data_IF_238713475683
#
_entry.id   IF_238713475683
#
_cell.length_a   1.000
_cell.length_b   1.000
_cell.length_c   1.000
_cell.angle_alpha   90.00
_cell.angle_beta   90.00
_cell.angle_gamma   90.00
#
_symmetry.space_group_name_H-M   'P 1'
#
loop_
_entity.id
_entity.type
_entity.pdbx_description
1 polymer ?
#
# COMPACT_ATOMS: atom_id res chain seq x y z
N UNK A 1 28.25 -4.68 -1.77
CA UNK A 1 26.89 -5.49 -2.35
C UNK A 1 27.05 -6.77 -2.94
N UNK A 2 26.66 -7.66 -2.96
CA UNK A 2 26.78 -8.56 -4.29
C UNK A 2 27.05 -10.11 -3.56
N UNK A 3 27.56 -10.16 -2.54
CA UNK A 3 28.02 -11.71 -1.87
C UNK A 3 27.38 -12.37 -1.20
N UNK A 4 25.83 -11.69 -1.11
CA UNK A 4 25.06 -12.80 -0.37
C UNK A 4 25.91 -13.13 0.80
N UNK A 5 25.87 -12.61 1.93
CA UNK A 5 25.78 -12.56 3.12
C UNK A 5 25.24 -12.20 4.14
N UNK A 6 24.76 -13.52 4.84
CA UNK A 6 23.49 -14.14 6.41
C UNK A 6 24.54 -13.54 7.78
N UNK A 7 23.74 -12.38 7.57
CA UNK A 7 24.57 -11.69 9.44
C UNK A 7 23.14 -12.11 10.43
N UNK A 8 24.18 -12.37 11.87
CA UNK A 8 23.01 -13.23 13.00
C UNK A 8 24.13 -12.21 14.14
N UNK A 9 23.04 -11.78 15.33
CA UNK A 9 23.29 -10.87 16.09
C UNK A 9 24.57 -11.30 17.14
N UNK A 10 25.47 -12.28 16.52
CA UNK A 10 26.55 -12.65 17.17
C UNK A 10 27.54 -11.94 16.74
N UNK A 11 27.72 -11.40 15.01
CA UNK A 11 28.52 -11.03 14.44
C UNK A 11 29.09 -10.18 15.19
N UNK A 12 30.06 -8.95 14.96
CA UNK A 12 30.75 -7.88 15.17
C UNK A 12 29.68 -6.77 15.62
N UNK A 13 29.83 -5.64 16.18
CA UNK A 13 28.08 -4.91 16.46
C UNK A 13 27.71 -4.05 15.59
N UNK A 14 29.11 -3.82 14.90
CA UNK A 14 29.07 -2.72 13.71
C UNK A 14 28.02 -3.91 12.28
N UNK A 15 28.59 -4.77 11.76
CA UNK A 15 28.53 -5.57 11.17
C UNK A 15 26.94 -5.54 11.32
N UNK A 16 26.10 -6.25 12.65
CA UNK A 16 24.83 -6.20 12.64
C UNK A 16 24.18 -4.99 12.50
N UNK A 17 24.61 -4.37 13.42
CA UNK A 17 24.21 -2.82 13.13
C UNK A 17 23.77 -2.57 11.58
N UNK A 18 24.93 -2.76 11.06
CA UNK A 18 24.60 -2.29 9.43
C UNK A 18 23.46 -3.38 8.67
N UNK A 19 23.41 -4.63 8.88
CA UNK A 19 22.79 -5.58 8.73
C UNK A 19 21.05 -4.97 9.05
N UNK A 20 20.83 -4.66 10.03
CA UNK A 20 19.57 -3.91 10.85
C UNK A 20 19.13 -2.68 9.80
N UNK A 21 20.22 -2.01 9.61
CA UNK A 21 20.04 -0.68 9.39
C UNK A 21 19.62 -0.73 7.42
N UNK A 22 20.20 -1.46 6.51
CA UNK A 22 20.09 -2.52 5.09
C UNK A 22 18.61 -2.87 5.67
N UNK A 23 18.37 -3.82 6.12
CA UNK A 23 16.88 -4.19 6.40
C UNK A 23 15.89 -3.32 6.38
N UNK A 24 16.10 -2.43 7.27
CA UNK A 24 15.31 -1.29 7.69
C UNK A 24 15.02 0.12 6.82
N UNK A 25 16.14 0.06 5.78
CA UNK A 25 15.96 0.86 4.08
C UNK A 25 15.17 0.08 2.78
N UNK A 26 15.61 -0.81 3.18
CA UNK A 26 14.72 -2.14 2.39
C UNK A 26 12.78 -1.99 2.64
N UNK A 27 12.41 -1.96 4.00
CA UNK A 27 11.48 -2.09 4.91
C UNK A 27 10.98 -0.68 4.21
N UNK A 28 11.75 0.69 4.59
CA UNK A 28 10.96 1.96 3.96
C UNK A 28 10.64 1.75 2.88
N UNK A 29 11.45 1.80 1.83
CA UNK A 29 11.26 1.46 0.58
C UNK A 29 9.43 0.53 0.24
N UNK A 30 9.61 -0.54 0.72
CA UNK A 30 8.68 -1.59 0.39
C UNK A 30 7.51 -0.93 0.85
N UNK A 31 7.62 -0.05 2.43
CA UNK A 31 6.23 0.17 2.81
C UNK A 31 6.07 1.58 2.01
N UNK A 32 6.89 2.69 1.54
CA UNK A 32 6.44 3.61 1.16
C UNK A 32 5.83 3.31 -0.54
N UNK A 33 6.35 2.54 -1.19
CA UNK A 33 6.08 2.19 -2.35
C UNK A 33 4.87 1.41 -2.42
N UNK A 34 4.62 0.34 -1.75
CA UNK A 34 3.60 -0.49 -1.59
C UNK A 34 2.35 0.28 -1.27
N UNK A 35 2.39 1.26 -0.15
CA UNK A 35 0.76 2.00 0.19
C UNK A 35 0.73 2.47 -0.88
N UNK A 36 1.58 2.94 -1.97
CA UNK A 36 0.32 3.61 -3.17
C UNK A 36 -0.61 2.81 -4.11
N UNK A 37 0.23 1.56 -4.18
CA UNK A 37 -0.42 0.21 -4.94
C UNK A 37 -1.52 -0.08 -3.76
N UNK A 38 -1.39 -0.48 -2.71
CA UNK A 38 -2.67 -1.26 -1.51
C UNK A 38 -3.89 0.22 -1.12
N UNK A 39 -3.84 1.53 -1.84
CA UNK A 39 -4.45 2.65 -1.25
C UNK A 39 -5.16 3.68 -2.37
N UNK A 40 -3.89 3.82 -2.91
CA UNK A 40 -4.24 4.84 -3.94
C UNK A 40 -4.64 4.14 -5.04
N UNK A 41 -3.90 3.22 -5.78
CA UNK A 41 -4.35 2.44 -7.06
C UNK A 41 -5.13 1.59 -6.88
N UNK A 42 -5.73 0.99 -6.31
CA UNK A 42 -6.47 0.41 -5.83
C UNK A 42 -7.97 1.04 -5.44
N UNK A 43 -8.21 2.11 -4.86
CA UNK A 43 -9.15 3.01 -4.59
C UNK A 43 -9.68 3.83 -5.75
N UNK A 44 -9.05 4.39 -6.37
CA UNK A 44 -9.08 5.44 -7.80
C UNK A 44 -10.15 4.46 -8.91
N UNK A 45 -9.28 3.37 -9.39
CA UNK A 45 -10.71 2.56 -10.16
C UNK A 45 -11.70 2.31 -9.79
N UNK A 46 -11.80 1.88 -8.42
CA UNK A 46 -13.14 1.45 -8.38
C UNK A 46 -14.33 2.99 -7.76
N UNK A 47 -13.81 3.67 -7.27
CA UNK A 47 -14.49 5.24 -8.16
C UNK A 47 -14.60 5.67 -8.81
N UNK A 48 -13.68 5.56 -10.08
CA UNK A 48 -13.64 6.14 -11.25
C UNK A 48 -14.99 5.43 -12.04
N UNK A 49 -15.44 3.73 -11.70
CA UNK A 49 -16.03 2.84 -12.08
C UNK A 49 -17.51 3.81 -11.44
N UNK A 50 -17.36 3.56 -10.08
CA UNK A 50 -18.71 4.28 -9.66
C UNK A 50 -18.93 5.95 -10.59
N UNK A 51 -18.26 7.15 -10.78
CA UNK A 51 -18.66 7.85 -11.27
C UNK A 51 -19.47 8.20 -12.14
N UNK A 52 -18.55 6.76 -13.00
CA UNK A 52 -19.50 6.62 -14.87
C UNK A 52 -20.29 5.78 -14.51
N UNK A 53 -20.83 4.77 -13.63
CA UNK A 53 -22.20 3.92 -13.75
C UNK A 53 -23.33 4.27 -12.98
N UNK A 54 -22.77 5.73 -12.39
CA UNK A 54 -24.26 5.92 -10.65
C UNK A 54 -24.27 7.10 -11.28
N UNK A 55 -25.56 7.37 -10.57
CA UNK A 55 -25.78 8.83 -10.63
C UNK A 55 -25.74 9.48 -9.00
N UNK A 56 -25.38 11.31 -9.02
CA UNK A 56 -25.00 11.55 -8.30
C UNK A 56 -25.52 12.17 -7.09
N UNK A 57 -26.70 11.13 -7.12
CA UNK A 57 -28.01 11.00 -6.39
C UNK A 57 -28.07 9.52 -5.56
N UNK A 58 -26.89 8.58 -6.49
CA UNK A 58 -27.08 7.66 -5.77
C UNK A 58 -26.42 7.23 -4.13
N UNK A 59 -27.46 6.76 -3.20
CA UNK A 59 -26.40 6.39 -1.76
C UNK A 59 -25.00 6.34 -1.71
N UNK A 60 -24.53 4.97 -2.59
CA UNK A 60 -23.57 4.36 -2.43
C UNK A 60 -22.56 5.35 -3.03
N UNK A 61 -22.70 5.84 -4.37
CA UNK A 61 -21.77 7.31 -4.78
C UNK A 61 -21.72 8.07 -4.07
N UNK A 62 -22.66 8.63 -3.39
CA UNK A 62 -22.44 9.80 -2.19
C UNK A 62 -21.38 9.63 -1.01
N UNK A 63 -21.57 8.20 -0.39
CA UNK A 63 -20.63 7.60 0.60
C UNK A 63 -19.17 7.00 -0.45
N UNK A 64 -19.17 7.03 -0.83
CA UNK A 64 -18.04 6.43 -2.06
C UNK A 64 -17.26 7.77 -2.17
N UNK A 65 -18.07 9.18 -2.45
CA UNK A 65 -17.44 10.17 -3.06
C UNK A 65 -16.84 11.19 -1.76
N UNK A 66 -17.89 11.18 -0.48
CA UNK A 66 -17.19 11.19 0.68
C UNK A 66 -15.52 10.13 1.30
N UNK A 67 -15.78 9.11 0.74
CA UNK A 67 -14.37 8.65 1.08
C UNK A 67 -13.23 9.41 0.22
N UNK A 68 -13.63 9.26 -0.89
CA UNK A 68 -12.34 9.64 -1.96
C UNK A 68 -12.18 11.18 -2.12
N UNK A 69 -12.70 12.00 -0.97
CA UNK A 69 -12.52 13.43 -0.93
C UNK A 69 -10.93 13.59 -1.08
N UNK A 70 -10.44 14.47 -1.69
CA UNK A 70 -9.09 14.53 -2.17
C UNK A 70 -7.74 14.00 -2.59
N UNK A 71 -8.66 12.29 -2.86
CA UNK A 71 -8.03 11.59 -3.61
C UNK A 71 -7.09 11.53 -4.95
N UNK A 72 -7.53 11.66 -5.90
CA UNK A 72 -7.45 12.42 -6.99
C UNK A 72 -6.54 13.53 -6.95
N UNK A 73 -5.78 13.89 -5.86
CA UNK A 73 -4.80 15.26 -6.23
C UNK A 73 -3.82 14.35 -5.92
N UNK A 74 -3.85 13.34 -5.79
CA UNK A 74 -2.38 12.83 -4.82
C UNK A 74 -1.52 12.26 -5.69
N UNK A 75 -2.19 11.75 -6.96
CA UNK A 75 -1.07 11.09 -7.86
C UNK A 75 -0.57 12.14 -8.57
N UNK A 76 -1.30 13.61 -9.48
CA UNK A 76 -0.94 14.28 -10.38
C UNK A 76 0.72 15.25 -9.39
N UNK A 77 -0.07 15.52 -7.81
CA UNK A 77 0.99 15.80 -7.04
C UNK A 77 2.46 15.35 -6.49
N UNK A 78 2.24 13.55 -6.64
CA UNK A 78 3.06 12.72 -6.32
C UNK A 78 3.64 13.08 -7.56
N UNK A 79 3.55 13.09 -9.08
CA UNK A 79 4.20 13.20 -10.61
C UNK A 79 5.34 14.35 -10.46
N UNK A 80 4.29 15.72 -9.78
CA UNK A 80 5.07 16.94 -10.10
C UNK A 80 6.07 17.25 -9.01
N UNK A 81 5.87 16.85 -7.55
CA UNK A 81 6.88 17.20 -6.76
C UNK A 81 7.90 16.11 -5.81
N UNK A 82 6.99 15.18 -6.72
CA UNK A 82 7.53 13.84 -5.18
C UNK A 82 8.33 12.74 -6.26
N UNK A 83 7.78 12.28 -7.63
CA UNK A 83 8.22 11.30 -8.47
C UNK A 83 9.28 12.32 -9.57
N UNK A 84 9.02 13.24 -10.04
CA UNK A 84 10.06 14.05 -10.99
C UNK A 84 11.13 13.67 -10.69
N UNK A 85 12.02 14.07 -12.09
CA UNK A 85 13.14 14.03 -12.30
C UNK A 85 14.07 15.03 -10.96
N UNK A 86 14.92 14.36 -9.80
CA UNK A 86 15.38 14.48 -9.13
C UNK A 86 14.99 15.88 -8.27
N UNK A 87 13.68 15.10 -8.23
CA UNK A 87 12.67 15.17 -7.37
C UNK A 87 13.02 14.93 -5.68
N UNK A 88 11.81 14.94 -4.73
CA UNK A 88 12.35 14.34 -3.12
C UNK A 88 12.01 12.92 -3.15
N UNK A 89 11.95 12.63 -3.96
CA UNK A 89 12.48 11.00 -3.88
C UNK A 89 13.39 10.66 -4.53
N UNK A 90 14.00 10.56 -5.67
CA UNK A 90 15.29 10.79 -6.21
C UNK A 90 16.28 10.99 -5.24
N UNK A 91 16.32 12.29 -4.26
CA UNK A 91 17.05 12.78 -3.21
C UNK A 91 17.03 12.11 -2.34
N UNK A 92 16.03 11.09 -2.17
CA UNK A 92 15.97 10.16 -0.58
C UNK A 92 16.07 8.73 -0.99
N UNK A 93 15.68 7.97 -2.02
CA UNK A 93 15.51 6.70 -2.31
C UNK A 93 16.80 6.30 -2.58
N UNK A 94 17.81 4.86 -2.30
CA UNK A 94 18.67 4.46 -3.04
C UNK A 94 18.20 3.67 -4.66
N UNK A 95 17.13 3.93 -4.55
CA UNK A 95 16.84 3.75 -6.05
C UNK A 95 15.85 4.87 -6.76
N UNK A 96 16.48 5.01 -8.38
CA UNK A 96 15.71 6.31 -8.70
C UNK A 96 13.64 6.11 -9.34
N UNK A 97 13.35 7.43 -9.35
CA UNK A 97 11.77 8.00 -9.31
C UNK A 97 11.25 6.33 -10.46
N UNK A 98 11.74 5.88 -11.48
CA UNK A 98 11.50 5.12 -12.40
C UNK A 98 10.90 4.05 -11.56
N UNK A 99 11.95 3.29 -10.98
CA UNK A 99 12.07 2.05 -10.62
C UNK A 99 11.09 2.11 -8.98
N UNK A 100 10.99 2.87 -8.58
CA UNK A 100 9.68 3.12 -7.22
C UNK A 100 8.30 2.92 -8.31
N UNK A 101 8.14 3.97 -9.24
CA UNK A 101 6.72 3.44 -9.83
C UNK A 101 7.00 2.19 -10.49
N UNK A 102 7.62 1.45 -11.12
CA UNK A 102 7.80 0.36 -11.55
C UNK A 102 7.15 -0.99 -10.00
N UNK A 103 8.05 -0.60 -9.24
CA UNK A 103 7.35 -1.14 -8.00
C UNK A 103 6.31 -1.31 -7.63
N UNK A 104 5.79 -0.29 -7.65
CA UNK A 104 4.34 0.22 -7.47
C UNK A 104 3.21 -0.69 -7.89
N UNK A 105 4.09 -0.36 -9.24
CA UNK A 105 2.83 -1.59 -10.41
C UNK A 105 3.09 -2.98 -10.38
N UNK A 106 4.11 -3.25 -10.21
CA UNK A 106 4.49 -5.17 -9.86
C UNK A 106 3.28 -5.31 -8.66
N UNK A 107 3.58 -4.70 -7.59
CA UNK A 107 3.11 -4.85 -6.19
C UNK A 107 1.15 -4.82 -6.54
N UNK A 108 0.66 -3.78 -7.43
CA UNK A 108 -0.32 -3.83 -7.75
C UNK A 108 -1.14 -4.68 -8.36
N UNK A 109 -0.68 -5.48 -9.12
CA UNK A 109 -1.06 -6.63 -10.00
C UNK A 109 -0.88 -7.89 -9.48
N UNK A 110 0.55 -7.88 -8.82
CA UNK A 110 1.01 -9.82 -8.15
C UNK A 110 -0.33 -9.40 -6.74
N UNK A 111 0.09 -8.51 -5.57
CA UNK A 111 -0.69 -8.78 -4.77
C UNK A 111 -1.65 -7.37 -4.04
N UNK A 112 -1.42 -6.42 -4.02
CA UNK A 112 -2.21 -5.46 -3.53
C UNK A 112 -3.66 -5.36 -4.10
N UNK A 113 -3.38 -5.54 -5.50
CA UNK A 113 -5.02 -5.06 -6.27
C UNK A 113 -5.86 -6.84 -6.04
N UNK A 114 -5.16 -7.52 -5.40
CA UNK A 114 -6.27 -8.94 -4.81
C UNK A 114 -7.40 -8.36 -3.74
N UNK A 115 -7.98 -7.36 -4.24
CA UNK A 115 -9.39 -7.19 -3.51
C UNK A 115 -9.94 -8.37 -2.38
N UNK A 116 -10.22 -9.57 -2.50
CA UNK A 116 -10.37 -10.45 -1.92
C UNK A 116 -8.95 -11.23 -1.32
N UNK A 117 -7.73 -11.36 -1.64
CA UNK A 117 -6.83 -11.78 -1.21
C UNK A 117 -6.23 -10.96 0.33
N UNK A 118 -6.03 -9.99 -0.07
CA UNK A 118 -5.54 -8.26 0.70
C UNK A 118 -6.59 -8.40 1.89
N UNK A 119 -8.07 -8.83 2.14
CA UNK A 119 -9.01 -8.41 3.20
C UNK A 119 -8.31 -8.28 4.18
N UNK A 120 -8.34 -7.73 5.34
CA UNK A 120 -7.48 -6.95 6.51
C UNK A 120 -7.92 -8.49 7.43
N UNK A 121 -8.36 -9.37 7.65
CA UNK A 121 -8.73 -10.68 8.26
C UNK A 121 -7.85 -11.48 8.19
N UNK A 122 -8.60 -11.83 7.03
CA UNK A 122 -7.76 -13.09 5.58
C UNK A 122 -6.60 -12.86 5.62
N UNK A 123 -5.64 -11.41 4.92
CA UNK A 123 -4.31 -11.39 4.73
C UNK A 123 -3.78 -11.50 6.11
N UNK A 124 -3.92 -11.29 7.47
CA UNK A 124 -3.03 -11.49 8.21
C UNK A 124 -3.10 -12.63 9.05
N UNK A 125 -3.96 -13.22 8.98
CA UNK A 125 -4.70 -15.16 8.61
C UNK A 125 -3.51 -15.54 7.25
N UNK A 126 -3.79 -15.74 6.27
CA UNK A 126 -2.63 -15.78 5.43
C UNK A 126 -1.47 -16.17 5.25
N UNK A 127 -1.16 -14.76 6.07
CA UNK A 127 0.28 -14.60 7.07
C UNK A 127 0.95 -15.47 8.31
N UNK A 128 -0.33 -16.06 8.83
CA UNK A 128 -0.03 -16.70 9.77
C UNK A 128 0.22 -15.49 11.40
N UNK A 129 -0.25 -14.48 10.63
CA UNK A 129 -0.71 -13.95 12.25
C UNK A 129 -1.50 -13.80 12.92
N UNK A 130 -2.73 -14.36 12.47
CA UNK A 130 -3.96 -14.73 12.94
C UNK A 130 -4.23 -15.97 13.14
N UNK A 131 -4.73 -16.63 14.05
CA UNK A 131 -5.17 -18.03 13.90
C UNK A 131 -4.43 -19.05 13.22
N UNK A 132 -3.07 -18.88 13.67
CA UNK A 132 -2.15 -19.40 12.89
C UNK A 132 -2.35 -21.36 13.55
N UNK A 133 -2.21 -22.39 13.09
CA UNK A 133 -1.68 -23.58 13.11
C UNK A 133 -0.62 -24.26 13.79
N UNK A 134 -0.04 -23.69 12.79
CA UNK A 134 1.66 -24.25 12.89
C UNK A 134 2.64 -23.27 13.41
N UNK A 135 1.87 -22.68 14.45
CA UNK A 135 2.90 -21.80 15.60
C UNK A 135 2.37 -20.94 16.98
N UNK A 136 2.86 -20.74 17.88
CA UNK A 136 2.10 -19.90 18.64
C UNK A 136 1.52 -18.72 18.42
N UNK A 137 0.83 -18.12 19.08
CA UNK A 137 0.14 -16.89 18.87
C UNK A 137 1.07 -15.63 18.95
N UNK A 138 1.35 -14.70 18.56
CA UNK A 138 2.31 -13.37 19.01
C UNK A 138 1.73 -12.79 20.30
N UNK A 139 2.77 -12.90 20.74
CA UNK A 139 2.80 -12.19 22.48
C UNK A 139 2.11 -10.90 22.36
N UNK A 140 2.37 -10.05 21.72
CA UNK A 140 2.11 -8.79 20.84
C UNK A 140 1.84 -8.74 19.55
N UNK A 141 1.08 -7.65 19.53
CA UNK A 141 0.51 -7.40 17.76
C UNK A 141 -0.40 -5.86 17.78
N UNK A 142 0.72 -5.04 18.04
CA UNK A 142 -0.13 -3.28 18.59
C UNK A 142 -0.73 -3.17 16.79
N UNK A 143 -0.27 -3.21 15.70
CA UNK A 143 -1.21 -3.02 14.83
C UNK A 143 -2.54 -3.26 14.61
N UNK A 144 -2.61 -5.37 14.87
CA UNK A 144 -4.39 -5.55 14.99
C UNK A 144 -5.10 -5.16 15.63
N UNK A 145 -3.91 -5.33 17.15
CA UNK A 145 -4.72 -4.75 18.37
C UNK A 145 -5.68 -3.01 18.49
N UNK A 146 -4.78 -2.33 17.71
CA UNK A 146 -5.55 -1.16 17.31
C UNK A 146 -6.26 -0.80 15.94
N UNK A 147 -5.86 -1.49 14.77
CA UNK A 147 -6.49 -1.68 13.84
C UNK A 147 -8.24 -2.25 13.98
N UNK A 148 -8.02 -3.39 14.25
CA UNK A 148 -9.39 -4.27 14.43
C UNK A 148 -10.55 -3.56 14.66
N UNK A 149 -10.92 -3.21 16.03
CA UNK A 149 -11.58 -2.55 16.37
C UNK A 149 -12.07 -1.57 15.36
N UNK A 150 -11.55 -1.19 14.80
CA UNK A 150 -11.93 0.28 13.87
C UNK A 150 -12.28 -0.65 12.96
N UNK A 151 -11.79 -1.72 11.82
CA UNK A 151 -12.41 -2.37 11.02
C UNK A 151 -13.41 -3.00 11.33
N UNK A 152 -13.71 -3.55 12.53
CA UNK A 152 -15.07 -3.83 12.96
C UNK A 152 -16.29 -2.74 12.89
N UNK A 153 -15.64 -1.37 13.73
CA UNK A 153 -16.61 -0.33 13.49
C UNK A 153 -16.98 0.14 12.20
N UNK A 154 -16.43 0.30 11.00
CA UNK A 154 -16.45 0.53 9.32
C UNK A 154 -17.75 -0.35 9.06
N UNK A 155 -17.36 -2.21 9.16
CA UNK A 155 -18.40 -2.99 8.78
C UNK A 155 -19.57 -2.78 9.58
N UNK A 156 -19.85 -2.28 11.20
CA UNK A 156 -20.78 -2.07 11.48
C UNK A 156 -21.41 -1.12 10.77
N UNK A 157 -21.00 0.09 10.86
CA UNK A 157 -21.94 1.24 9.83
C UNK A 157 -22.09 1.14 8.64
N UNK A 158 -21.22 0.20 7.90
CA UNK A 158 -21.55 -0.12 6.07
C UNK A 158 -22.74 -0.85 6.58
N UNK A 159 -22.66 -2.16 7.43
CA UNK A 159 -23.93 -2.99 7.22
C UNK A 159 -24.95 -2.03 7.67
N UNK A 160 -24.91 -1.61 8.51
CA UNK A 160 -26.67 -0.25 9.15
C UNK A 160 -26.95 0.42 7.47
N UNK A 161 -25.79 1.17 6.77
CA UNK A 161 -25.99 2.20 5.53
C UNK A 161 -26.18 0.97 4.85
N UNK A 162 -25.66 -0.16 4.38
CA UNK A 162 -26.58 -1.24 3.26
C UNK A 162 -27.97 -1.65 3.38
N UNK A 163 -28.19 -2.09 4.81
CA UNK A 163 -29.81 -1.96 5.60
C UNK A 163 -30.68 -1.08 5.42
N UNK A 164 -30.13 0.06 5.58
CA UNK A 164 -30.86 1.08 5.12
C UNK A 164 -31.61 1.25 3.70
N UNK A 165 -30.44 1.26 3.26
CA UNK A 165 -31.04 1.71 1.59
C UNK A 165 -31.64 0.54 0.61
N UNK A 166 -31.40 -0.81 1.31
CA UNK A 166 -31.81 -2.33 0.67
C UNK A 166 -31.72 -3.16 1.55
N UNK A 167 -33.24 -2.65 2.08
CA UNK A 167 -33.82 -3.30 3.43
C UNK A 167 -33.84 -4.97 2.87
N UNK A 168 -34.68 -5.35 1.77
CA UNK A 168 -34.83 -6.66 0.68
C UNK A 168 -33.27 -7.13 -0.05
N UNK A 169 -33.01 -8.36 -0.03
CA UNK A 169 -31.97 -8.51 -0.37
C UNK A 169 -32.06 -8.83 -2.47
N UNK A 170 -33.82 -8.56 -2.61
CA UNK A 170 -33.98 -8.48 -4.01
C UNK A 170 -33.41 -7.11 -4.57
N UNK A 171 -33.57 -6.08 -3.54
CA UNK A 171 -33.06 -4.65 -3.96
C UNK A 171 -32.27 -4.07 -4.51
N UNK A 172 -31.22 -4.84 -4.09
CA UNK A 172 -29.53 -4.31 -4.68
C UNK A 172 -29.52 -5.56 -6.22
N UNK A 173 -30.24 -6.54 -6.48
CA UNK A 173 -30.13 -7.37 -7.70
C UNK A 173 -30.57 -6.31 -8.41
N UNK A 174 -31.96 -5.67 -8.69
CA UNK A 174 -32.42 -4.90 -9.18
C UNK A 174 -32.21 -3.76 -9.82
N UNK A 175 -31.06 -2.77 -8.52
CA UNK A 175 -30.48 -1.52 -9.16
C UNK A 175 -29.45 -1.73 -10.20
N UNK A 176 -29.77 -1.33 -11.63
CA UNK A 176 -29.23 -1.18 -12.45
C UNK A 176 -27.77 -0.58 -12.58
N UNK A 177 -27.97 0.48 -11.26
CA UNK A 177 -26.66 1.81 -11.15
C UNK A 177 -25.65 0.71 -10.57
N UNK A 178 -25.88 0.25 -9.84
CA UNK A 178 -25.04 -0.68 -8.59
C UNK A 178 -24.47 -1.76 -9.36
N UNK A 179 -25.24 -2.42 -9.88
CA UNK A 179 -25.13 -3.24 -11.16
C UNK A 179 -23.95 -3.52 -12.00
N UNK A 180 -24.15 -2.16 -12.71
CA UNK A 180 -23.35 -1.75 -13.76
C UNK A 180 -22.26 -1.54 -13.26
N UNK A 181 -21.76 -0.95 -11.85
CA UNK A 181 -20.98 -0.23 -11.55
C UNK A 181 -19.93 -1.40 -10.83
N UNK A 182 -20.36 -2.79 -10.26
CA UNK A 182 -20.03 -3.91 -10.25
C UNK A 182 -19.55 -4.40 -11.09
N UNK A 183 -20.02 -4.42 -12.75
CA UNK A 183 -19.52 -5.77 -14.15
C UNK A 183 -18.51 -4.59 -14.30
N UNK A 184 -18.70 -3.26 -14.30
CA UNK A 184 -17.18 -2.15 -14.90
C UNK A 184 -15.63 -1.97 -13.97
N UNK A 185 -16.55 -2.53 -12.92
CA UNK A 185 -15.18 -2.76 -11.71
C UNK A 185 -14.38 -3.62 -12.02
N UNK A 186 -14.98 -5.19 -12.50
CA UNK A 186 -14.72 -6.58 -12.55
C UNK A 186 -14.27 -6.47 -14.19
N UNK A 187 -14.79 -5.70 -15.27
CA UNK A 187 -14.29 -6.14 -16.59
C UNK A 187 -13.00 -5.59 -17.00
N UNK A 188 -12.32 -5.12 -16.14
CA UNK A 188 -10.90 -4.46 -16.36
C UNK A 188 -10.03 -5.21 -15.52
N UNK A 189 -10.83 -6.52 -15.02
CA UNK A 189 -10.00 -7.02 -13.90
C UNK A 189 -9.87 -9.18 -14.96
N UNK A 190 -9.97 -9.40 -15.96
CA UNK A 190 -10.07 -10.67 -16.60
C UNK A 190 -9.30 -11.62 -16.28
N UNK A 191 -7.56 -11.28 -15.67
CA UNK A 191 -6.84 -12.31 -15.81
C UNK A 191 -7.03 -13.01 -13.86
N UNK A 192 -8.38 -12.56 -13.66
CA UNK A 192 -7.82 -13.19 -11.40
C UNK A 192 -9.71 -13.67 -11.52
N UNK A 193 -9.70 -14.01 -12.09
CA UNK A 193 -11.35 -14.81 -11.65
C UNK A 193 -11.32 -15.87 -12.21
N UNK A 194 -10.77 -16.97 -12.46
CA UNK A 194 -10.94 -18.56 -12.81
C UNK A 194 -12.40 -19.06 -12.32
N UNK A 195 -13.20 -19.08 -13.01
CA UNK A 195 -14.75 -19.89 -13.17
C UNK A 195 -15.90 -18.75 -12.13
N UNK A 196 -16.55 -18.87 -12.80
CA UNK A 196 -18.17 -18.75 -12.71
C UNK A 196 -18.64 -17.43 -13.08
N UNK A 197 -18.67 -16.95 -14.20
CA UNK A 197 -19.49 -16.34 -14.98
C UNK A 197 -21.10 -17.14 -14.91
N UNK A 198 -21.75 -16.65 -13.69
CA UNK A 198 -22.74 -16.91 -13.43
C UNK A 198 -23.66 -17.03 -11.98
N UNK A 199 -24.19 -16.37 -11.59
CA UNK A 199 -24.86 -16.27 -10.42
C UNK A 199 -23.41 -15.35 -9.42
N UNK A 200 -24.07 -13.88 -9.26
CA UNK A 200 -23.15 -13.56 -8.15
C UNK A 200 -24.15 -13.60 -6.92
N UNK A 201 -24.28 -14.79 -6.50
CA UNK A 201 -24.89 -14.29 -5.07
C UNK A 201 -23.60 -14.30 -3.84
N UNK A 202 -23.90 -12.69 -3.41
CA UNK A 202 -23.66 -12.24 -2.07
C UNK A 202 -22.55 -11.07 -2.81
N UNK A 203 -23.17 -9.71 -2.52
CA UNK A 203 -22.47 -8.31 -3.47
C UNK A 203 -21.85 -7.92 -1.78
N UNK A 204 -21.96 -8.40 -0.49
CA UNK A 204 -21.61 -8.05 0.72
C UNK A 204 -19.52 -8.22 0.55
N UNK A 205 -19.21 -8.91 -0.41
CA UNK A 205 -17.30 -9.36 -0.29
C UNK A 205 -17.21 -7.89 -0.88
N UNK A 206 -17.57 -7.66 -1.73
CA UNK A 206 -17.18 -6.37 -2.44
C UNK A 206 -17.74 -5.15 -2.33
N UNK A 207 -18.61 -4.79 -1.51
CA UNK A 207 -18.91 -3.22 -0.65
C UNK A 207 -18.33 -3.14 0.35
N UNK A 208 -18.08 -4.40 0.95
CA UNK A 208 -17.34 -4.50 2.55
C UNK A 208 -15.90 -4.78 2.16
N UNK A 209 -15.10 -5.17 0.89
CA UNK A 209 -14.02 -4.98 0.93
C UNK A 209 -13.34 -3.55 0.12
N UNK A 210 -13.96 -2.85 -0.59
CA UNK A 210 -14.24 -1.68 -1.00
C UNK A 210 -13.46 -0.35 0.01
N UNK A 211 -14.99 -0.40 1.17
CA UNK A 211 -14.98 0.46 2.16
C UNK A 211 -14.40 0.48 2.92
N UNK A 212 -14.06 -0.76 3.66
CA UNK A 212 -12.55 -0.91 4.83
C UNK A 212 -11.47 -0.81 3.92
N UNK A 213 -11.32 -0.69 2.96
CA UNK A 213 -9.56 -0.40 2.42
C UNK A 213 -9.69 0.97 2.05
N UNK A 214 -11.00 2.08 1.29
CA UNK A 214 -10.75 3.75 1.19
C UNK A 214 -10.59 3.84 2.78
N UNK A 215 -11.67 3.37 3.97
CA UNK A 215 -11.93 3.67 5.32
C UNK A 215 -10.32 3.45 5.91
N UNK A 216 -9.21 1.93 5.53
CA UNK A 216 -7.75 1.82 6.40
C UNK A 216 -6.81 3.02 5.66
N UNK A 217 -7.05 3.28 4.48
CA UNK A 217 -6.20 4.26 3.65
C UNK A 217 -6.60 5.68 4.38
N UNK A 218 -7.92 6.15 4.83
CA UNK A 218 -8.10 7.51 5.15
C UNK A 218 -8.20 7.55 6.72
N UNK A 219 -7.57 6.34 7.08
CA UNK A 219 -7.12 6.38 8.96
C UNK A 219 -5.91 6.08 8.91
N UNK A 220 -5.29 5.62 8.10
CA UNK A 220 -3.52 5.66 7.82
C UNK A 220 -3.56 7.44 8.01
N UNK A 221 -4.21 8.04 7.11
CA UNK A 221 -4.58 9.73 7.30
C UNK A 221 -4.42 10.43 8.14
N UNK A 222 -6.10 9.39 8.97
CA UNK A 222 -6.62 10.26 9.88
C UNK A 222 -6.05 9.82 11.56
N UNK A 223 -5.19 8.60 11.80
CA UNK A 223 -5.79 8.42 13.19
C UNK A 223 -4.38 8.34 13.54
N UNK A 224 -3.16 8.76 12.41
CA UNK A 224 -1.98 8.87 12.96
C UNK A 224 -1.06 7.58 13.54
N UNK A 225 -1.70 6.44 12.21
CA UNK A 225 -0.56 5.99 11.98
C UNK A 225 0.19 7.00 11.72
N UNK A 226 1.68 7.29 12.61
CA UNK A 226 2.49 8.23 12.16
C UNK A 226 2.92 8.14 10.56
N UNK A 227 2.92 8.96 9.82
CA UNK A 227 4.03 8.86 8.90
C UNK A 227 5.32 8.65 9.64
N UNK A 228 5.71 7.06 9.30
CA UNK A 228 7.10 6.95 9.86
C UNK A 228 7.76 8.16 10.78
N UNK A 229 8.07 9.31 9.68
CA UNK A 229 8.67 10.50 10.05
C UNK A 229 8.34 11.35 11.55
N UNK A 230 7.02 11.03 11.65
CA UNK A 230 7.38 12.06 13.21
C UNK A 230 7.98 10.97 14.53
N UNK A 231 7.75 9.52 14.79
CA UNK A 231 7.68 8.99 15.76
C UNK A 231 9.04 8.20 15.98
N UNK A 232 9.08 7.00 15.32
CA UNK A 232 10.24 6.09 14.73
C UNK A 232 11.45 6.79 14.09
N UNK A 233 11.50 7.66 13.00
CA UNK A 233 12.22 8.03 12.18
C UNK A 233 13.64 8.94 12.56
N UNK A 234 13.42 9.21 14.04
CA UNK A 234 14.27 10.20 13.95
C UNK A 234 15.82 9.85 14.52
N UNK A 235 16.21 8.63 14.32
CA UNK A 235 17.93 8.52 15.10
C UNK A 235 18.08 7.38 13.94
N UNK A 236 19.41 7.55 12.63
CA UNK A 236 20.71 6.17 12.69
C UNK A 236 19.52 4.74 11.77
N UNK A 237 18.59 4.39 12.15
CA UNK A 237 17.89 3.57 11.76
C UNK A 237 17.26 3.32 10.82
N UNK A 238 16.75 4.26 10.24
CA UNK A 238 15.96 4.11 8.79
C UNK A 238 16.54 5.38 7.81
N UNK A 239 17.94 4.81 7.02
CA UNK A 239 18.28 6.18 6.11
C UNK A 239 17.06 5.81 5.09
N UNK A 240 16.79 6.73 4.04
CA UNK A 240 16.18 5.96 2.47
C UNK A 240 17.07 5.91 1.29
N UNK A 241 18.85 6.01 1.84
CA UNK A 241 19.75 5.37 0.83
C UNK A 241 20.95 5.41 1.61
N UNK A 242 21.51 4.75 1.59
CA UNK A 242 22.72 4.40 1.83
C UNK A 242 24.14 4.79 1.21
N UNK A 243 25.08 5.94 1.69
CA UNK A 243 25.50 6.55 1.28
C UNK A 243 27.33 5.97 0.81
N UNK A 244 27.31 5.06 1.36
CA UNK A 244 28.90 3.93 1.04
C UNK A 244 28.82 2.96 0.22
N UNK A 245 29.55 3.32 -0.60
CA UNK A 245 30.61 2.48 -1.85
C UNK A 245 31.28 3.50 -1.86
N UNK A 246 32.49 2.83 -1.84
CA UNK A 246 33.64 4.16 -1.92
C UNK A 246 33.81 4.58 -2.84
N UNK A 247 33.86 5.97 -3.54
CA UNK A 247 34.44 5.86 -4.66
C UNK A 247 36.22 6.36 -4.02
N UNK A 248 37.58 5.66 -4.27
CA UNK A 248 38.45 5.28 -4.35
C UNK A 248 38.81 6.63 -5.66
N UNK A 249 38.92 7.93 -4.65
CA UNK A 249 39.63 9.51 -5.44
C UNK A 249 41.03 8.69 -5.76
N UNK A 250 41.00 8.13 -7.07
CA UNK A 250 42.62 8.32 -7.50
C UNK A 250 42.95 9.89 -6.97
N UNK A 251 44.50 10.06 -6.36
CA UNK A 251 44.52 11.52 -6.03
C UNK A 251 44.90 11.88 -7.84
N UNK A 252 44.25 12.83 -7.72
CA UNK A 252 45.64 13.40 -9.50
C UNK A 252 47.24 13.70 -9.37
N UNK A 253 47.82 12.63 -10.00
CA UNK A 253 48.59 12.60 -10.27
C UNK A 253 49.88 14.50 -10.26
N UNK A 254 49.96 14.75 -9.68
CA UNK A 254 51.01 16.06 -10.12
C UNK A 254 51.83 15.78 -11.13
N UNK A 255 52.10 16.82 -12.39
CA UNK A 255 53.09 16.47 -13.23
C UNK A 255 54.34 17.59 -12.22
N UNK A 256 55.21 16.52 -11.29
CA UNK A 256 56.24 17.05 -11.02
C UNK A 256 57.12 17.65 -12.46
N UNK A 257 57.31 18.77 -12.26
CA UNK A 257 58.82 19.44 -13.04
C UNK A 257 59.84 18.53 -12.57
N UNK A 258 60.71 17.94 -13.41
CA UNK A 258 62.42 17.93 -13.08
C UNK A 258 62.86 17.12 -14.18
N UNK A 259 63.99 17.70 -14.74
CA UNK A 259 65.25 17.18 -15.08
C UNK A 259 66.04 18.23 -16.17
N UNK A 260 66.64 18.63 -15.41
CA UNK A 260 68.40 18.59 -15.05
C UNK A 260 69.70 18.91 -16.39
N UNK A 261 70.64 19.15 -15.93
CA UNK A 261 71.08 19.77 -14.72
C UNK A 261 71.74 20.56 -14.15
#
# INVERSE_FOLDING_TARGET
>A
MGSDLTYIALDDANDWLFAKMVFNMNDLFHSQLYHLANTHDVAEPIHQAALRTMSARHPVRGYLDRLMNQAYAVRPVGEEFLFNEGGFYDSSFALPNWAGKEFTTDAYWEHAGHFRATDFYRDLATRGLLNCSYGPLLRSFPFYDTVAPMVKAIEDFTSVFVETYYPESGLMGDDHELQDWIREHLFHRPAFLPGILGMIPDISPVSHAVLLRVHVANIARGVGIPSPERGADRVLVQEGAAHKAGRVLVPASDPGVEQNP
#
